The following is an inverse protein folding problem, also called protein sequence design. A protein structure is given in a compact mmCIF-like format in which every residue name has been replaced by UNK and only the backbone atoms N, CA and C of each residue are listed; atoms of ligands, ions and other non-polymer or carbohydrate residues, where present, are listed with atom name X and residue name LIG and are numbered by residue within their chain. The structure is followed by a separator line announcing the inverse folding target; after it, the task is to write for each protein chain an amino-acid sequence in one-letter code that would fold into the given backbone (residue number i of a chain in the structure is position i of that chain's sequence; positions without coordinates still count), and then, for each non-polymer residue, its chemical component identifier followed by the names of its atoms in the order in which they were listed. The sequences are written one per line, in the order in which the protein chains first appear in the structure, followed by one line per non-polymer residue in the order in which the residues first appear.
data_IF_027192744280
#
_entry.id   IF_027192744280
#
_cell.length_a   1.000
_cell.length_b   1.000
_cell.length_c   1.000
_cell.angle_alpha   90.00
_cell.angle_beta   90.00
_cell.angle_gamma   90.00
#
_symmetry.space_group_name_H-M   'P 1'
#
loop_
_entity.id
_entity.type
_entity.pdbx_description
1 polymer ?
#
# COMPACT_ATOMS: atom_id res chain seq x y z
N UNK A 1 24.46 24.40 -51.85
CA UNK A 1 24.35 24.34 -51.94
C UNK A 1 23.91 24.16 -51.61
N UNK A 2 23.88 23.84 -50.97
CA UNK A 2 23.48 23.28 -50.92
C UNK A 2 23.30 23.24 -50.47
N UNK A 3 23.17 23.36 -50.27
CA UNK A 3 23.00 23.25 -49.92
C UNK A 3 22.64 23.13 -49.49
N UNK A 4 22.95 23.15 -49.11
CA UNK A 4 22.45 23.12 -48.56
C UNK A 4 22.09 22.86 -48.48
N UNK A 5 22.11 22.67 -48.40
CA UNK A 5 22.03 23.52 -47.56
C UNK A 5 21.51 22.61 -46.65
N UNK A 6 21.86 22.37 -47.31
CA UNK A 6 21.79 22.57 -46.55
C UNK A 6 21.50 22.01 -45.57
N UNK A 7 22.05 21.77 -45.53
CA UNK A 7 21.94 21.74 -44.97
C UNK A 7 22.05 20.67 -44.17
N UNK A 8 21.86 20.75 -44.48
CA UNK A 8 22.31 20.70 -43.43
C UNK A 8 21.68 20.80 -42.24
N UNK A 9 21.54 21.34 -42.25
CA UNK A 9 20.75 21.65 -41.70
C UNK A 9 20.12 20.62 -41.32
N UNK A 10 20.06 20.48 -41.33
CA UNK A 10 18.93 19.52 -40.78
C UNK A 10 19.28 18.73 -40.24
N UNK A 11 19.96 18.27 -40.02
CA UNK A 11 20.29 17.59 -39.66
C UNK A 11 21.00 17.57 -38.45
N UNK A 12 21.37 18.11 -38.22
CA UNK A 12 21.92 18.43 -36.69
C UNK A 12 20.87 18.72 -35.70
N UNK A 13 20.02 19.36 -36.50
CA UNK A 13 18.47 19.19 -34.94
C UNK A 13 18.27 17.85 -34.59
N UNK A 14 17.74 17.05 -35.23
CA UNK A 14 17.94 15.62 -34.84
C UNK A 14 18.32 15.21 -33.88
N UNK A 15 19.19 14.94 -33.57
CA UNK A 15 20.23 14.35 -32.89
C UNK A 15 19.93 15.16 -31.60
N UNK A 16 20.01 16.36 -31.57
CA UNK A 16 19.74 17.25 -29.99
C UNK A 16 18.61 16.48 -29.84
N UNK A 17 17.32 16.39 -30.21
CA UNK A 17 16.24 16.29 -29.51
C UNK A 17 16.06 14.40 -28.95
N UNK A 18 17.20 13.62 -29.64
CA UNK A 18 16.84 12.66 -29.29
C UNK A 18 17.43 12.74 -28.19
N UNK A 19 18.53 13.36 -27.97
CA UNK A 19 19.02 13.06 -26.28
C UNK A 19 18.35 13.73 -24.95
N UNK A 20 17.58 14.80 -25.51
CA UNK A 20 16.68 14.51 -24.59
C UNK A 20 15.68 13.83 -24.44
N UNK A 21 15.04 12.83 -25.20
CA UNK A 21 14.21 12.54 -24.42
C UNK A 21 15.06 11.13 -23.56
N UNK A 22 15.89 10.52 -24.12
CA UNK A 22 16.92 9.79 -22.93
C UNK A 22 17.03 10.11 -21.78
N UNK A 23 17.38 11.61 -21.15
CA UNK A 23 17.31 11.88 -19.97
C UNK A 23 16.36 11.39 -19.02
N UNK A 24 14.83 11.87 -19.61
CA UNK A 24 13.55 11.38 -19.02
C UNK A 24 13.58 10.38 -18.37
N UNK A 25 13.91 9.64 -19.03
CA UNK A 25 13.68 7.89 -18.87
C UNK A 25 14.45 7.20 -17.28
N UNK A 26 15.52 7.68 -17.80
CA UNK A 26 16.59 7.02 -17.29
C UNK A 26 16.48 7.54 -15.49
N UNK A 27 16.13 8.93 -15.57
CA UNK A 27 15.64 9.56 -13.83
C UNK A 27 14.66 8.49 -13.49
N UNK A 28 13.92 8.52 -13.80
CA UNK A 28 12.49 7.78 -13.48
C UNK A 28 12.51 6.43 -13.13
N UNK A 29 14.03 5.85 -13.37
CA UNK A 29 13.88 3.90 -13.01
C UNK A 29 15.08 4.53 -12.04
N UNK A 30 16.06 5.39 -11.75
CA UNK A 30 16.65 5.24 -11.07
C UNK A 30 16.75 4.45 -9.42
N UNK A 31 14.99 4.63 -8.91
CA UNK A 31 14.44 4.80 -7.63
C UNK A 31 13.29 3.84 -7.87
N UNK A 32 13.58 2.46 -7.18
CA UNK A 32 12.63 1.69 -6.97
C UNK A 32 12.01 1.76 -5.40
N UNK A 33 10.73 2.32 -5.71
CA UNK A 33 10.20 1.98 -4.35
C UNK A 33 9.51 1.06 -3.67
N UNK A 34 10.07 0.71 -2.36
CA UNK A 34 9.52 -0.72 -1.62
C UNK A 34 8.39 -0.43 -1.42
N UNK A 35 7.70 -1.32 -1.12
CA UNK A 35 6.49 -1.89 -1.48
C UNK A 35 5.93 -1.68 0.41
N UNK A 36 4.82 -1.06 0.92
CA UNK A 36 4.72 -1.12 2.44
C UNK A 36 3.88 -2.39 2.64
N UNK A 37 4.01 -2.63 3.86
CA UNK A 37 3.71 -4.17 4.31
C UNK A 37 2.70 -4.17 5.13
N UNK A 38 1.23 -4.58 4.93
CA UNK A 38 0.65 -4.77 5.68
C UNK A 38 0.30 -6.20 6.28
N UNK A 39 -0.08 -6.45 7.60
CA UNK A 39 0.30 -7.56 8.17
C UNK A 39 -1.46 -7.58 9.08
N UNK A 40 -2.20 -8.57 8.75
CA UNK A 40 -3.02 -8.24 9.68
C UNK A 40 -2.93 -9.76 10.54
N UNK A 41 -3.19 -9.63 11.95
CA UNK A 41 -3.40 -10.87 12.77
C UNK A 41 -4.46 -11.17 13.76
N UNK A 42 -4.96 -12.46 13.88
CA UNK A 42 -6.28 -12.72 14.83
C UNK A 42 -6.23 -13.52 15.38
N UNK A 43 -5.90 -13.27 17.03
CA UNK A 43 -5.54 -14.14 18.15
C UNK A 43 -6.86 -14.16 18.96
N UNK A 44 -7.23 -15.56 19.67
CA UNK A 44 -8.43 -15.71 20.36
C UNK A 44 -7.54 -16.23 21.67
N UNK A 45 -8.39 -15.68 22.69
CA UNK A 45 -8.51 -15.81 24.22
C UNK A 45 -9.70 -16.50 24.90
N UNK A 46 -10.11 -17.49 25.33
CA UNK A 46 -11.35 -17.67 25.71
C UNK A 46 -12.17 -16.88 24.64
N UNK A 47 -13.51 -16.27 24.87
CA UNK A 47 -14.15 -15.29 23.96
C UNK A 47 -13.98 -14.04 23.74
N UNK A 48 -12.50 -13.91 24.13
CA UNK A 48 -11.94 -12.60 23.27
C UNK A 48 -11.37 -12.93 22.10
N UNK A 49 -11.33 -11.98 20.87
CA UNK A 49 -10.07 -11.44 19.87
C UNK A 49 -10.09 -10.88 20.04
N UNK A 50 -8.40 -11.05 19.38
CA UNK A 50 -7.45 -9.80 19.53
C UNK A 50 -7.10 -9.88 18.07
N UNK A 51 -7.41 -8.46 17.53
CA UNK A 51 -7.89 -8.24 16.15
C UNK A 51 -5.91 -7.14 16.10
N UNK A 52 -5.20 -7.29 15.07
CA UNK A 52 -4.30 -6.63 15.46
C UNK A 52 -3.79 -6.22 13.75
N UNK A 53 -3.24 -5.60 13.28
CA UNK A 53 -2.73 -4.96 12.12
C UNK A 53 -1.40 -4.26 12.30
N UNK A 54 -0.48 -4.60 11.37
CA UNK A 54 1.28 -3.98 11.52
C UNK A 54 1.12 -3.43 9.95
N UNK A 55 1.94 -2.18 10.19
CA UNK A 55 1.60 -1.51 8.66
C UNK A 55 3.22 -0.67 8.49
N UNK A 56 3.69 -1.05 7.67
CA UNK A 56 5.68 -0.39 7.85
C UNK A 56 5.59 0.40 6.30
N UNK A 57 6.15 1.36 6.24
CA UNK A 57 6.46 1.75 5.30
C UNK A 57 7.58 2.03 5.19
N UNK A 58 8.36 2.88 3.93
CA UNK A 58 9.03 2.78 3.44
C UNK A 58 9.75 3.78 3.80
N UNK A 59 9.00 5.28 4.10
CA UNK A 59 9.35 6.53 4.71
C UNK A 59 9.23 7.14 6.30
N UNK A 60 9.58 7.33 7.08
CA UNK A 60 8.85 7.39 7.74
C UNK A 60 7.98 8.88 7.85
N UNK A 61 7.91 9.15 6.97
CA UNK A 61 6.86 10.65 6.88
C UNK A 61 5.68 9.66 5.99
N UNK A 62 5.30 9.08 5.33
CA UNK A 62 4.44 8.46 5.10
C UNK A 62 3.24 8.54 5.62
N UNK A 63 1.88 9.25 5.34
CA UNK A 63 1.01 9.44 6.28
C UNK A 63 0.17 7.90 5.81
N UNK A 64 -0.64 7.35 7.17
CA UNK A 64 -1.09 6.25 7.37
C UNK A 64 -2.48 5.92 7.32
N UNK A 65 -3.36 5.50 6.93
CA UNK A 65 -4.81 5.99 7.45
C UNK A 65 -4.98 4.43 7.40
N UNK A 66 -5.88 3.68 8.36
CA UNK A 66 -6.05 2.11 8.28
C UNK A 66 -7.92 1.94 8.47
N UNK A 67 -8.58 1.31 7.83
CA UNK A 67 -9.70 1.02 8.37
C UNK A 67 -9.54 -1.03 8.53
N UNK A 68 -9.92 -1.47 9.52
CA UNK A 68 -9.88 -2.64 10.00
C UNK A 68 -11.15 -3.20 10.47
N UNK A 69 -11.69 -4.45 10.17
CA UNK A 69 -13.06 -4.63 9.67
C UNK A 69 -12.88 -6.02 10.22
N UNK A 70 -13.95 -6.49 11.51
CA UNK A 70 -13.44 -7.98 12.16
C UNK A 70 -15.42 -8.57 11.11
N UNK A 71 -15.53 -9.68 10.68
CA UNK A 71 -16.63 -10.40 9.92
C UNK A 71 -16.36 -11.79 10.32
N UNK A 72 -18.10 -11.76 10.62
CA UNK A 72 -18.30 -13.35 11.45
C UNK A 72 -19.38 -13.67 10.36
N UNK A 73 -18.71 -14.45 9.23
CA UNK A 73 -19.06 -14.64 7.86
C UNK A 73 -19.28 -13.81 7.12
N UNK A 74 -20.42 -13.68 6.76
CA UNK A 74 -20.31 -12.92 5.79
C UNK A 74 -20.68 -10.76 6.61
N UNK A 75 -20.91 -11.19 8.07
CA UNK A 75 -21.62 -10.22 8.36
C UNK A 75 -20.40 -9.22 9.31
N UNK A 76 -20.23 -7.68 9.53
CA UNK A 76 -19.32 -7.03 10.00
C UNK A 76 -19.95 -6.87 11.36
N UNK A 77 -18.90 -7.26 12.12
CA UNK A 77 -19.29 -7.15 13.69
C UNK A 77 -18.76 -6.04 14.33
N UNK A 78 -17.39 -5.51 13.77
CA UNK A 78 -16.73 -4.48 14.39
C UNK A 78 -15.74 -3.55 12.99
N UNK A 79 -15.69 -2.38 13.34
CA UNK A 79 -15.26 -1.41 12.62
C UNK A 79 -13.93 -1.08 13.28
N UNK A 80 -13.03 -0.39 13.04
CA UNK A 80 -12.04 0.65 13.67
C UNK A 80 -11.29 1.46 12.40
N UNK A 81 -10.87 2.10 12.74
CA UNK A 81 -10.25 3.35 12.16
C UNK A 81 -8.96 4.07 13.30
N UNK A 82 -7.80 3.90 12.46
CA UNK A 82 -6.62 4.45 13.46
C UNK A 82 -5.61 5.44 11.90
N UNK A 83 -5.04 6.35 12.29
CA UNK A 83 -3.67 6.69 11.25
C UNK A 83 -2.40 6.67 11.98
N UNK A 84 -1.65 7.35 11.46
CA UNK A 84 -0.18 7.23 12.02
C UNK A 84 0.69 7.65 10.51
N UNK A 85 1.76 7.59 11.02
CA UNK A 85 3.07 7.94 10.11
C UNK A 85 4.12 7.38 10.07
N UNK A 86 4.52 6.23 9.11
CA UNK A 86 6.08 5.77 9.16
C UNK A 86 5.59 4.47 9.67
N UNK A 87 4.95 3.69 10.58
CA UNK A 87 4.28 2.43 10.87
C UNK A 87 3.07 2.98 11.69
N UNK A 88 2.38 1.90 11.93
CA UNK A 88 1.44 2.39 12.87
C UNK A 88 0.95 0.37 13.29
N UNK A 89 1.04 0.10 14.37
CA UNK A 89 0.75 -0.65 15.08
C UNK A 89 -0.54 -0.43 16.05
N UNK A 90 -1.28 -1.63 14.96
CA UNK A 90 -3.36 -1.70 15.72
C UNK A 90 -3.64 -2.55 16.68
N UNK A 91 -3.85 -2.34 17.63
CA UNK A 91 -4.51 -3.28 18.09
C UNK A 91 -6.18 -3.06 18.42
N UNK A 92 -6.82 -4.09 18.77
CA UNK A 92 -8.35 -4.22 19.33
C UNK A 92 -8.84 -5.34 20.06
N UNK A 93 -9.77 -5.75 20.36
CA UNK A 93 -10.72 -6.62 21.18
C UNK A 93 -11.86 -6.35 20.73
N UNK A 94 -12.71 -7.42 20.71
CA UNK A 94 -13.93 -8.11 20.36
C UNK A 94 -14.35 -9.43 20.93
N UNK A 95 -15.76 -9.66 21.77
CA UNK A 95 -16.20 -10.23 21.93
C UNK A 95 -16.51 -11.17 21.13
N UNK A 96 -16.50 -12.39 21.07
CA UNK A 96 -16.74 -13.34 19.83
C UNK A 96 -17.44 -14.83 20.47
N UNK A 97 -17.50 -15.72 19.35
CA UNK A 97 -18.72 -17.01 20.08
C UNK A 97 -17.23 -18.11 19.36
N UNK A 98 -17.34 -19.05 20.59
CA UNK A 98 -16.61 -20.30 20.05
C UNK A 98 -17.02 -21.02 18.87
N UNK A 99 -16.31 -21.72 18.54
CA UNK A 99 -16.63 -22.32 17.49
C UNK A 99 -16.57 -21.28 15.90
N UNK A 100 -16.98 -20.13 15.84
CA UNK A 100 -17.41 -19.07 14.59
C UNK A 100 -15.79 -18.64 13.87
N UNK A 101 -16.07 -19.21 12.37
CA UNK A 101 -14.96 -18.47 12.00
C UNK A 101 -14.45 -16.92 11.78
N UNK A 102 -13.78 -16.04 11.84
CA UNK A 102 -13.75 -14.58 11.95
C UNK A 102 -12.79 -14.47 10.65
N UNK A 103 -12.78 -13.34 10.56
CA UNK A 103 -12.34 -12.51 9.11
C UNK A 103 -11.73 -11.07 9.26
N UNK A 104 -10.58 -10.92 9.32
CA UNK A 104 -10.14 -9.42 9.93
C UNK A 104 -9.46 -8.88 8.45
N UNK A 105 -10.29 -7.89 8.45
CA UNK A 105 -9.49 -7.50 6.57
C UNK A 105 -9.06 -5.83 7.31
N UNK A 106 -7.82 -5.62 6.79
CA UNK A 106 -7.45 -4.27 6.75
C UNK A 106 -7.22 -3.49 5.34
N UNK A 107 -7.34 -2.52 5.15
CA UNK A 107 -7.71 -1.55 4.08
C UNK A 107 -6.72 -0.37 4.64
N UNK A 108 -5.67 0.10 4.34
CA UNK A 108 -4.83 0.25 4.19
C UNK A 108 -4.70 1.78 3.01
N UNK A 109 -4.54 3.19 3.01
CA UNK A 109 -3.79 3.92 2.45
C UNK A 109 -2.43 5.22 2.62
N UNK A 110 -1.67 4.55 1.88
CA UNK A 110 -0.09 5.37 2.16
C UNK A 110 -0.48 6.75 1.31
N UNK A 111 -0.13 7.83 2.20
CA UNK A 111 -0.82 9.28 1.51
C UNK A 111 -1.50 9.53 0.50
N UNK A 112 -2.95 9.30 0.82
CA UNK A 112 -4.10 9.02 -0.02
C UNK A 112 -4.44 7.78 -0.91
N UNK A 113 -3.47 7.16 -1.16
CA UNK A 113 -3.44 5.66 -2.29
C UNK A 113 -3.73 4.81 -1.78
N UNK A 114 -4.99 3.57 -2.34
CA UNK A 114 -5.14 3.19 -1.52
C UNK A 114 -4.32 1.47 -1.91
N UNK A 115 -4.19 0.79 -0.88
CA UNK A 115 -3.49 -0.09 -1.13
C UNK A 115 -4.31 -1.17 -1.50
N UNK A 116 -4.14 -2.71 -2.02
CA UNK A 116 -4.92 -3.97 -2.09
C UNK A 116 -5.50 -4.24 -0.45
N UNK A 117 -6.30 -4.73 -0.61
CA UNK A 117 -6.90 -5.16 1.13
C UNK A 117 -6.19 -6.41 1.23
N UNK A 118 -5.53 -6.46 2.79
CA UNK A 118 -4.94 -7.53 3.38
C UNK A 118 -6.36 -8.28 4.30
N UNK A 119 -5.95 -9.75 4.50
CA UNK A 119 -7.07 -10.12 5.42
C UNK A 119 -6.47 -11.37 5.98
N UNK A 120 -7.07 -12.10 7.27
CA UNK A 120 -6.49 -13.16 7.94
C UNK A 120 -7.78 -13.59 8.32
N UNK A 121 -7.95 -15.09 8.56
CA UNK A 121 -8.88 -15.61 9.28
C UNK A 121 -8.56 -16.24 10.29
N UNK A 122 -9.19 -16.83 11.40
CA UNK A 122 -9.15 -18.03 12.35
C UNK A 122 -10.75 -18.29 12.87
N UNK A 123 -10.25 -19.26 13.51
CA UNK A 123 -11.78 -19.86 14.07
C UNK A 123 -11.78 -19.92 16.09
N UNK A 124 -12.18 -19.29 16.32
CA UNK A 124 -12.49 -19.32 17.72
C UNK A 124 -12.71 -21.07 18.83
N UNK A 125 -11.65 -21.20 19.17
CA UNK A 125 -11.57 -22.85 19.79
C UNK A 125 -12.40 -22.70 20.45
#
# INVERSE_FOLDING_TARGET
EQKEGGEPMKKRICSIMLLIALLIPLSAQAVTPRKPKVIPYINFSGTTATCSVSVICDSTKDAISLTAKLYNGSTCIATWTESGTGSLNFSRTKTVQRGNTYKLTADVTINGTALATASTTGTCP
#
